data_IF_879017825212
#
_entry.id   IF_879017825212
#
_cell.length_a   1.000
_cell.length_b   1.000
_cell.length_c   1.000
_cell.angle_alpha   90.00
_cell.angle_beta   90.00
_cell.angle_gamma   90.00
#
_symmetry.space_group_name_H-M   'P 1'
#
loop_
_entity.id
_entity.type
_entity.pdbx_description
1 polymer ?
#
# COMPACT_ATOMS: atom_id res chain seq x y z
N UNK A 1 -4.23 -36.92 -36.28
CA UNK A 1 -4.14 -36.55 -34.60
C UNK A 1 -3.26 -37.38 -34.78
N UNK A 2 -2.21 -36.49 -33.28
CA UNK A 2 -1.39 -37.51 -32.30
C UNK A 2 -1.72 -38.42 -31.48
N UNK A 3 -1.26 -39.49 -31.79
CA UNK A 3 -1.74 -40.79 -30.48
C UNK A 3 -0.08 -41.14 -29.33
N UNK A 4 -0.92 -41.81 -28.43
CA UNK A 4 0.06 -41.57 -27.40
C UNK A 4 0.44 -43.59 -28.06
N UNK A 5 1.75 -43.76 -27.26
CA UNK A 5 2.51 -45.18 -27.43
C UNK A 5 1.57 -46.30 -27.48
N UNK A 6 0.43 -46.39 -27.06
CA UNK A 6 -0.66 -47.60 -27.02
C UNK A 6 -1.97 -47.02 -27.90
N UNK A 7 -1.43 -46.32 -28.73
CA UNK A 7 -2.70 -45.71 -29.88
C UNK A 7 -3.66 -45.52 -29.78
N UNK A 8 -3.84 -44.66 -28.53
CA UNK A 8 -4.96 -43.80 -27.92
C UNK A 8 -4.54 -42.20 -28.85
N UNK A 9 -5.92 -42.09 -29.38
CA UNK A 9 -6.38 -40.53 -29.94
C UNK A 9 -5.41 -39.61 -28.73
N UNK A 10 -4.65 -38.61 -28.75
CA UNK A 10 -4.20 -37.27 -27.83
C UNK A 10 -5.04 -36.25 -28.00
N UNK A 11 -5.46 -35.60 -29.68
CA UNK A 11 -6.01 -34.66 -30.15
C UNK A 11 -4.96 -33.68 -31.07
N UNK A 12 -5.46 -33.01 -31.11
CA UNK A 12 -4.92 -32.62 -32.57
C UNK A 12 -3.75 -31.52 -32.03
N UNK A 13 -2.25 -31.47 -32.52
CA UNK A 13 -1.20 -31.08 -32.46
C UNK A 13 -0.55 -31.54 -30.56
N UNK A 14 -1.12 -32.88 -30.02
CA UNK A 14 -0.17 -33.50 -29.31
C UNK A 14 -0.30 -34.87 -29.65
N UNK A 15 1.25 -35.50 -28.91
CA UNK A 15 1.98 -36.65 -29.48
C UNK A 15 2.31 -37.31 -28.05
N UNK A 16 3.33 -38.70 -28.51
CA UNK A 16 4.57 -38.91 -27.63
C UNK A 16 5.34 -39.65 -28.63
N UNK A 17 6.61 -39.25 -27.83
CA UNK A 17 7.81 -39.70 -28.85
C UNK A 17 8.01 -41.12 -28.40
N UNK A 18 8.04 -41.91 -29.31
CA UNK A 18 9.12 -43.50 -29.66
C UNK A 18 10.26 -43.39 -28.95
N UNK A 19 11.02 -42.52 -28.51
CA UNK A 19 12.72 -42.65 -28.68
C UNK A 19 12.51 -42.31 -27.13
N UNK A 20 11.83 -41.69 -26.81
CA UNK A 20 12.30 -41.07 -25.16
C UNK A 20 10.89 -41.17 -24.12
N UNK A 21 9.69 -41.52 -24.42
CA UNK A 21 8.34 -41.55 -24.31
C UNK A 21 7.87 -40.61 -23.88
N UNK A 22 8.82 -38.96 -24.07
CA UNK A 22 7.82 -37.50 -23.86
C UNK A 22 6.79 -37.28 -24.37
N UNK A 23 5.88 -36.71 -24.14
CA UNK A 23 4.66 -35.91 -24.70
C UNK A 23 5.16 -34.88 -25.17
N UNK A 24 4.84 -34.69 -26.96
CA UNK A 24 4.96 -33.56 -27.03
C UNK A 24 3.83 -32.55 -27.32
N UNK A 25 3.95 -31.30 -27.22
CA UNK A 25 2.47 -30.57 -27.56
C UNK A 25 3.27 -29.74 -28.87
N UNK A 26 2.42 -29.19 -29.55
CA UNK A 26 2.38 -28.48 -31.32
C UNK A 26 1.14 -27.51 -31.08
N UNK A 27 1.34 -26.16 -31.45
CA UNK A 27 0.98 -25.02 -31.64
C UNK A 27 1.71 -24.17 -32.38
N UNK A 28 0.56 -23.19 -32.81
CA UNK A 28 1.11 -21.91 -33.59
C UNK A 28 1.35 -20.84 -32.48
N UNK A 29 2.03 -20.45 -31.47
CA UNK A 29 2.27 -18.76 -30.74
C UNK A 29 1.46 -17.58 -31.68
N UNK A 30 1.01 -17.05 -30.50
CA UNK A 30 0.44 -15.58 -30.40
C UNK A 30 0.97 -14.76 -31.92
N UNK A 31 2.38 -15.18 -32.33
CA UNK A 31 3.41 -14.64 -33.01
C UNK A 31 2.92 -14.97 -34.44
N UNK A 32 1.91 -15.72 -34.77
CA UNK A 32 1.86 -17.38 -35.53
C UNK A 32 3.43 -18.13 -35.62
N UNK A 33 4.23 -18.05 -35.31
CA UNK A 33 5.46 -18.90 -35.09
C UNK A 33 5.16 -20.21 -34.39
N UNK A 34 5.53 -21.43 -35.13
CA UNK A 34 5.55 -23.14 -34.99
C UNK A 34 6.15 -23.09 -33.48
N UNK A 35 5.68 -23.64 -32.75
CA UNK A 35 6.42 -24.01 -31.06
C UNK A 35 6.37 -25.22 -30.85
N UNK A 36 6.73 -26.30 -30.34
CA UNK A 36 6.94 -27.67 -30.29
C UNK A 36 7.57 -28.13 -28.77
N UNK A 37 6.95 -28.31 -27.67
CA UNK A 37 7.91 -28.52 -26.34
C UNK A 37 7.49 -30.01 -25.62
N UNK A 38 8.18 -30.63 -25.19
CA UNK A 38 8.00 -31.39 -24.45
C UNK A 38 7.77 -31.87 -23.05
N UNK A 39 7.29 -32.91 -22.76
CA UNK A 39 7.03 -32.93 -20.99
C UNK A 39 6.60 -34.54 -20.63
N UNK A 40 6.66 -34.18 -19.60
CA UNK A 40 7.17 -35.86 -18.80
C UNK A 40 5.51 -36.17 -18.83
N UNK A 41 4.46 -35.31 -18.95
CA UNK A 41 2.97 -35.77 -18.39
C UNK A 41 2.20 -35.31 -19.64
N UNK A 42 0.63 -36.30 -19.83
CA UNK A 42 0.20 -35.95 -21.28
C UNK A 42 -0.39 -34.47 -19.84
N UNK A 43 -1.10 -34.31 -18.83
CA UNK A 43 -1.23 -32.65 -18.66
C UNK A 43 -0.76 -31.97 -18.64
N UNK A 44 0.40 -32.16 -18.64
CA UNK A 44 1.71 -30.57 -18.34
C UNK A 44 1.17 -30.33 -20.15
N UNK A 45 1.57 -31.35 -21.02
CA UNK A 45 1.33 -31.06 -22.51
C UNK A 45 0.21 -30.58 -22.87
N UNK A 46 -0.92 -31.09 -22.35
CA UNK A 46 -2.30 -30.05 -22.57
C UNK A 46 -2.39 -28.73 -22.34
N UNK A 47 -1.88 -28.51 -21.06
CA UNK A 47 -2.07 -27.22 -20.27
C UNK A 47 -1.27 -26.56 -20.99
N UNK A 48 0.23 -26.38 -21.49
CA UNK A 48 0.69 -25.44 -21.95
C UNK A 48 0.06 -25.41 -23.39
N UNK A 49 -0.27 -26.43 -23.90
CA UNK A 49 -0.84 -26.51 -25.37
C UNK A 49 -1.90 -25.15 -25.17
N UNK A 50 -3.24 -25.35 -24.37
CA UNK A 50 -4.60 -24.83 -23.95
C UNK A 50 -3.72 -23.10 -23.85
N UNK A 51 -2.63 -22.95 -22.99
CA UNK A 51 -2.09 -21.70 -22.10
C UNK A 51 -2.06 -20.92 -23.78
N UNK A 52 -1.34 -21.60 -24.82
CA UNK A 52 -0.84 -20.74 -25.57
C UNK A 52 -1.27 -20.63 -26.74
N UNK A 53 -2.80 -21.48 -27.07
CA UNK A 53 -4.32 -21.09 -27.34
C UNK A 53 -4.65 -19.89 -26.81
N UNK A 54 -4.86 -19.74 -25.49
CA UNK A 54 -5.55 -18.88 -24.83
C UNK A 54 -4.77 -17.29 -25.06
N UNK A 55 -3.18 -17.61 -25.20
CA UNK A 55 -2.46 -16.11 -25.23
C UNK A 55 -2.73 -15.69 -27.07
N UNK A 56 -3.28 -16.75 -27.93
CA UNK A 56 -3.44 -16.29 -28.93
C UNK A 56 -4.59 -15.77 -29.37
N UNK A 57 -6.11 -16.01 -28.34
CA UNK A 57 -7.38 -15.60 -28.75
C UNK A 57 -7.27 -14.54 -28.25
N UNK A 58 -6.70 -14.20 -27.07
CA UNK A 58 -7.09 -12.76 -26.10
C UNK A 58 -5.83 -12.20 -26.43
N UNK A 59 -5.42 -11.21 -27.24
CA UNK A 59 -4.55 -10.29 -27.67
C UNK A 59 -3.88 -9.33 -26.55
N UNK A 60 -5.05 -8.82 -25.66
CA UNK A 60 -5.22 -8.29 -24.20
C UNK A 60 -4.19 -8.85 -23.27
N UNK A 61 -4.26 -10.52 -23.35
CA UNK A 61 -3.42 -10.97 -22.21
C UNK A 61 -2.04 -11.37 -22.56
N UNK A 62 -1.88 -10.91 -23.92
CA UNK A 62 -0.28 -11.19 -24.47
C UNK A 62 0.37 -10.07 -23.80
N UNK A 63 -0.25 -8.74 -23.56
CA UNK A 63 0.90 -7.42 -22.79
C UNK A 63 1.46 -8.08 -21.79
N UNK A 64 0.49 -9.59 -21.12
CA UNK A 64 0.89 -9.86 -19.70
C UNK A 64 2.47 -10.59 -19.48
N UNK A 65 3.02 -11.21 -21.00
CA UNK A 65 4.25 -11.72 -21.14
C UNK A 65 5.02 -10.90 -21.87
N UNK A 66 5.96 -10.39 -21.42
CA UNK A 66 7.06 -9.72 -22.11
C UNK A 66 8.54 -10.41 -21.72
N UNK A 67 8.94 -11.35 -22.59
CA UNK A 67 10.51 -11.78 -21.48
C UNK A 67 11.30 -10.47 -21.29
N UNK A 68 11.28 -9.37 -21.79
CA UNK A 68 11.91 -8.37 -21.63
C UNK A 68 11.20 -6.94 -20.71
N UNK A 69 10.59 -7.49 -20.31
CA UNK A 69 10.02 -6.78 -18.86
C UNK A 69 10.83 -6.03 -17.77
N UNK A 70 10.91 -4.88 -17.54
CA UNK A 70 12.02 -4.22 -16.55
C UNK A 70 10.98 -4.56 -14.86
N UNK A 71 12.20 -4.11 -14.14
CA UNK A 71 11.61 -4.20 -12.61
C UNK A 71 10.55 -2.81 -12.99
N UNK A 72 11.14 -1.48 -13.31
CA UNK A 72 10.43 -0.59 -13.76
C UNK A 72 8.87 -0.84 -14.49
N UNK A 73 8.81 -1.28 -15.40
CA UNK A 73 7.31 -1.56 -15.86
C UNK A 73 7.03 -2.73 -15.07
N UNK A 74 7.13 -3.58 -14.27
CA UNK A 74 6.04 -4.25 -13.73
C UNK A 74 5.52 -3.82 -12.93
N UNK A 75 6.59 -2.76 -12.13
CA UNK A 75 6.20 -2.18 -10.59
C UNK A 75 5.02 -0.93 -10.89
N UNK A 76 5.23 -0.56 -12.34
CA UNK A 76 4.54 0.63 -12.95
C UNK A 76 2.93 0.27 -13.15
N UNK A 77 2.84 -1.04 -13.94
CA UNK A 77 1.75 -1.70 -13.69
C UNK A 77 0.69 -2.60 -12.78
N UNK A 78 1.84 -3.07 -11.95
CA UNK A 78 1.79 -3.53 -10.45
C UNK A 78 0.89 -2.56 -9.70
N UNK A 79 1.18 -1.32 -9.48
CA UNK A 79 0.47 -0.12 -9.37
C UNK A 79 -0.74 -0.02 -9.49
N UNK A 80 -0.93 0.02 -11.18
CA UNK A 80 -2.28 0.91 -11.70
C UNK A 80 -3.15 -0.53 -12.19
N UNK A 81 -2.48 -1.42 -12.33
CA UNK A 81 -3.48 -3.12 -12.75
C UNK A 81 -3.90 -3.60 -11.64
N UNK A 82 -3.03 -3.91 -10.69
CA UNK A 82 -2.99 -5.12 -9.84
C UNK A 82 -3.65 -4.15 -8.17
N UNK A 83 -2.80 -3.10 -8.12
CA UNK A 83 -3.35 -2.56 -6.49
C UNK A 83 -3.66 -1.05 -6.42
N UNK A 84 -4.24 -1.02 -7.95
CA UNK A 84 -4.75 0.18 -8.13
C UNK A 84 -6.13 0.66 -7.50
N UNK A 85 -6.83 0.23 -6.71
CA UNK A 85 -8.23 0.31 -6.01
C UNK A 85 -7.65 0.59 -4.46
N UNK A 86 -6.66 0.69 -3.87
CA UNK A 86 -6.12 0.36 -2.64
C UNK A 86 -6.05 2.30 -2.27
N UNK A 87 -6.34 2.38 -0.81
CA UNK A 87 -5.95 3.88 -0.68
C UNK A 87 -5.02 4.47 -0.90
N UNK A 88 -5.22 5.82 -1.45
CA UNK A 88 -4.35 6.61 -2.32
C UNK A 88 -2.89 6.88 -1.25
N UNK A 89 -2.54 7.09 -0.24
CA UNK A 89 -1.40 7.16 0.61
C UNK A 89 -0.92 4.99 0.96
N UNK A 90 -1.56 4.03 0.75
CA UNK A 90 -0.68 3.27 0.43
C UNK A 90 -0.22 3.20 -0.73
N UNK A 91 -1.02 3.78 -2.13
CA UNK A 91 -0.20 3.12 -3.15
C UNK A 91 1.29 4.63 -3.20
N UNK A 92 1.17 5.91 -2.44
CA UNK A 92 1.72 6.45 -2.73
C UNK A 92 3.17 6.10 -1.91
N UNK A 93 2.60 5.19 -0.73
CA UNK A 93 4.04 4.64 0.00
C UNK A 93 4.89 3.71 -0.53
N UNK A 94 3.71 3.27 -1.57
CA UNK A 94 4.89 1.88 -2.22
C UNK A 94 5.59 2.57 -3.32
N UNK A 95 5.13 3.73 -3.89
CA UNK A 95 5.52 4.79 -4.72
C UNK A 95 6.85 4.91 -4.67
N UNK A 96 6.98 5.68 -3.67
CA UNK A 96 8.03 6.52 -3.13
C UNK A 96 9.16 5.37 -2.05
N UNK A 97 8.35 4.45 -1.91
CA UNK A 97 9.74 3.10 -1.08
C UNK A 97 9.85 2.91 -1.86
N UNK A 98 9.50 2.24 -3.23
CA UNK A 98 10.06 1.94 -4.76
C UNK A 98 10.83 3.05 -5.48
N UNK A 99 10.65 3.86 -5.32
CA UNK A 99 11.69 4.79 -6.38
C UNK A 99 12.63 5.43 -5.75
N UNK A 100 12.29 5.69 -4.52
CA UNK A 100 13.90 5.95 -3.65
C UNK A 100 14.77 5.20 -3.34
N UNK A 101 14.14 3.68 -2.51
CA UNK A 101 15.19 2.71 -2.07
C UNK A 101 15.01 1.72 -3.03
N UNK A 102 14.58 1.14 -3.98
CA UNK A 102 14.63 -0.11 -4.82
C UNK A 102 15.00 0.12 -6.37
N UNK A 103 14.02 1.28 -7.07
CA UNK A 103 14.50 1.67 -8.86
C UNK A 103 15.74 2.41 -8.37
N UNK A 104 16.63 2.66 -7.91
CA UNK A 104 18.37 2.98 -8.32
C UNK A 104 19.08 1.61 -8.61
N UNK A 105 18.71 0.91 -7.60
CA UNK A 105 19.46 -0.47 -7.96
C UNK A 105 19.14 -1.24 -8.70
N UNK A 106 18.07 -2.01 -8.89
CA UNK A 106 17.11 -3.11 -9.50
C UNK A 106 16.34 -2.28 -11.12
N UNK A 107 16.07 -1.15 -11.18
CA UNK A 107 14.58 -0.55 -11.33
C UNK A 107 14.83 -0.97 -13.33
N UNK A 108 15.94 -1.11 -13.46
CA UNK A 108 16.26 -1.41 -14.95
C UNK A 108 16.63 -2.51 -15.51
N UNK A 109 16.90 -3.51 -14.18
CA UNK A 109 17.08 -5.09 -14.59
C UNK A 109 16.18 -5.77 -15.43
N UNK A 110 15.79 -7.04 -16.00
CA UNK A 110 14.79 -7.52 -16.70
C UNK A 110 14.52 -7.84 -15.00
N UNK A 111 12.86 -7.99 -15.30
CA UNK A 111 12.53 -8.67 -13.99
C UNK A 111 12.65 -10.29 -13.47
N UNK A 112 12.91 -10.79 -14.62
CA UNK A 112 13.18 -12.44 -14.72
C UNK A 112 14.58 -12.64 -14.12
N UNK A 113 15.64 -11.56 -14.37
CA UNK A 113 17.26 -11.85 -13.96
C UNK A 113 17.26 -11.23 -12.72
N UNK A 114 16.52 -10.37 -11.84
CA UNK A 114 16.38 -10.33 -10.15
C UNK A 114 16.51 -11.84 -9.26
N UNK A 115 17.88 -11.57 -8.87
CA UNK A 115 18.24 -12.56 -7.74
C UNK A 115 18.18 -12.18 -6.29
N UNK A 116 18.22 -13.10 -5.46
CA UNK A 116 18.34 -12.58 -4.00
C UNK A 116 18.82 -11.88 -3.54
N UNK A 117 20.36 -11.92 -3.89
CA UNK A 117 21.15 -11.55 -3.67
C UNK A 117 21.16 -9.86 -3.79
N UNK A 118 20.56 -9.82 -5.35
CA UNK A 118 20.12 -7.81 -5.61
C UNK A 118 19.54 -7.47 -4.30
N UNK A 119 18.38 -7.93 -3.99
CA UNK A 119 17.08 -7.57 -3.45
C UNK A 119 18.21 -7.47 -1.42
N UNK A 120 19.25 -8.38 -1.55
CA UNK A 120 19.63 -8.27 -0.12
C UNK A 120 20.56 -7.11 -0.14
N UNK A 121 21.06 -6.60 -1.21
CA UNK A 121 22.05 -5.59 -1.48
C UNK A 121 21.52 -4.41 -0.94
N UNK A 122 20.49 -4.25 -1.87
CA UNK A 122 19.31 -3.35 -1.29
C UNK A 122 19.04 -2.79 0.28
N UNK A 123 18.76 -3.99 0.75
CA UNK A 123 18.50 -3.75 1.92
C UNK A 123 19.57 -3.58 3.07
N UNK A 124 20.93 -4.29 2.35
CA UNK A 124 22.23 -3.72 3.34
C UNK A 124 22.39 -2.49 3.05
N UNK A 125 22.64 -2.00 1.81
CA UNK A 125 22.72 -0.61 1.66
C UNK A 125 21.60 0.29 2.36
N UNK A 126 20.40 0.28 2.85
CA UNK A 126 20.14 0.75 3.79
C UNK A 126 20.15 1.15 5.22
N UNK A 127 21.26 0.09 5.32
CA UNK A 127 21.37 0.11 6.83
C UNK A 127 21.92 0.80 7.77
N UNK A 128 22.87 1.66 6.69
CA UNK A 128 23.70 3.03 7.23
C UNK A 128 22.69 4.26 7.34
N UNK A 129 21.32 4.31 6.92
CA UNK A 129 20.89 5.69 6.46
C UNK A 129 19.48 5.75 6.52
N UNK A 130 19.43 4.14 7.23
CA UNK A 130 17.48 4.75 7.37
C UNK A 130 17.08 3.69 8.47
N UNK A 131 16.49 4.12 9.45
CA UNK A 131 15.84 3.12 10.58
C UNK A 131 15.06 1.60 10.22
N UNK A 132 15.44 0.83 11.01
CA UNK A 132 15.20 -0.22 10.82
C UNK A 132 13.43 -0.63 10.59
N UNK A 133 12.58 0.17 10.66
CA UNK A 133 11.32 -0.28 10.30
C UNK A 133 11.19 0.22 9.13
N UNK A 134 11.76 1.47 8.32
CA UNK A 134 12.21 1.91 7.14
C UNK A 134 12.45 0.59 6.27
N UNK A 135 13.52 0.05 6.95
CA UNK A 135 13.95 -1.22 5.83
C UNK A 135 13.03 -2.34 5.84
N UNK A 136 12.00 -2.25 7.31
CA UNK A 136 11.34 -3.91 6.76
C UNK A 136 9.96 -2.94 6.12
N UNK A 137 9.85 -1.74 5.69
CA UNK A 137 8.16 -1.37 5.13
C UNK A 137 9.15 -1.81 3.56
N UNK A 138 10.24 -1.11 2.82
CA UNK A 138 11.21 -1.76 2.17
C UNK A 138 11.12 -3.16 1.72
N UNK A 139 11.64 -4.24 2.65
CA UNK A 139 11.41 -4.89 2.25
C UNK A 139 10.06 -5.96 2.21
N UNK A 140 8.98 -5.38 2.93
CA UNK A 140 7.38 -5.95 2.68
C UNK A 140 7.23 -5.58 1.43
N UNK A 141 7.79 -4.00 0.62
CA UNK A 141 6.98 -3.65 -0.32
C UNK A 141 7.54 -4.54 -1.30
N UNK A 142 9.02 -4.84 -1.68
CA UNK A 142 9.48 -5.69 -2.74
C UNK A 142 9.04 -7.26 -2.57
N UNK A 143 8.73 -7.95 -1.20
CA UNK A 143 8.00 -9.02 -1.14
C UNK A 143 6.87 -9.08 -2.09
N UNK A 144 6.07 -7.94 -1.73
CA UNK A 144 4.77 -7.81 -2.07
C UNK A 144 4.44 -7.57 -3.72
N UNK A 145 5.17 -7.04 -4.53
CA UNK A 145 5.26 -7.27 -5.92
C UNK A 145 6.18 -7.79 -6.49
N UNK A 146 6.78 -8.47 -6.18
CA UNK A 146 7.73 -9.84 -6.61
C UNK A 146 6.63 -10.93 -6.61
N UNK A 147 5.95 -11.24 -5.41
CA UNK A 147 5.10 -12.57 -5.12
C UNK A 147 3.72 -12.21 -6.06
N UNK A 148 3.43 -10.92 -6.54
CA UNK A 148 2.71 -10.54 -7.35
C UNK A 148 3.06 -11.37 -9.05
N UNK A 149 4.34 -10.56 -9.53
CA UNK A 149 4.90 -11.44 -10.68
C UNK A 149 4.56 -12.48 -10.54
N UNK A 150 5.31 -13.38 -9.91
CA UNK A 150 5.39 -15.16 -9.51
C UNK A 150 4.20 -15.58 -9.78
N UNK A 151 3.12 -14.66 -9.32
CA UNK A 151 1.96 -15.75 -8.78
C UNK A 151 1.57 -14.87 -10.21
N UNK A 152 1.10 -14.12 -11.49
CA UNK A 152 1.00 -13.84 -12.35
C UNK A 152 1.56 -14.35 -13.35
N UNK A 153 2.88 -15.44 -12.85
CA UNK A 153 3.71 -16.04 -14.14
C UNK A 153 4.71 -15.22 -14.79
N UNK A 154 4.98 -13.68 -14.38
CA UNK A 154 5.97 -13.08 -14.75
C UNK A 154 7.75 -13.19 -14.84
N UNK A 155 7.54 -14.56 -13.41
CA UNK A 155 8.84 -15.11 -12.81
C UNK A 155 8.18 -16.56 -12.40
N UNK A 156 9.63 -17.21 -12.78
CA UNK A 156 9.26 -18.50 -11.86
C UNK A 156 9.52 -18.59 -10.42
N UNK A 157 10.68 -17.86 -9.92
CA UNK A 157 11.20 -18.04 -8.88
C UNK A 157 10.69 -16.26 -8.05
N UNK A 158 10.57 -16.18 -6.65
CA UNK A 158 10.31 -15.30 -6.35
C UNK A 158 11.68 -14.55 -5.56
N UNK A 159 12.52 -13.36 -5.98
CA UNK A 159 13.44 -12.88 -5.46
C UNK A 159 13.85 -13.10 -4.02
N UNK A 160 12.63 -12.36 -3.56
CA UNK A 160 13.31 -12.68 -1.88
C UNK A 160 13.27 -13.91 -0.84
N UNK A 161 13.13 -14.78 -1.83
CA UNK A 161 12.96 -15.88 -1.41
C UNK A 161 14.49 -15.87 -1.05
N UNK A 162 14.88 -16.50 0.42
CA UNK A 162 16.17 -16.52 1.36
C UNK A 162 16.76 -14.77 1.40
N UNK A 163 16.03 -14.08 1.39
CA UNK A 163 16.29 -12.18 1.61
C UNK A 163 16.16 -12.62 3.55
N UNK A 164 17.54 -12.12 3.99
CA UNK A 164 17.22 -11.70 5.21
C UNK A 164 16.72 -10.48 5.80
N UNK A 165 16.20 -10.27 6.67
CA UNK A 165 15.58 -8.82 7.35
C UNK A 165 15.99 -9.10 9.04
N UNK A 166 16.71 -8.67 9.48
CA UNK A 166 17.27 -8.79 10.88
C UNK A 166 16.00 -7.75 11.34
N UNK A 167 14.85 -8.08 12.10
CA UNK A 167 14.21 -6.75 12.70
C UNK A 167 14.78 -6.72 13.81
N UNK A 168 15.03 -5.04 14.26
CA UNK A 168 15.91 -4.44 15.35
C UNK A 168 14.61 -4.95 16.52
N UNK A 169 15.76 -5.09 17.52
CA UNK A 169 14.98 -5.95 18.67
C UNK A 169 14.52 -4.06 19.43
N UNK A 170 13.51 -3.79 19.89
CA UNK A 170 13.25 -2.85 20.25
C UNK A 170 13.40 -3.13 21.87
N UNK A 171 13.98 -2.34 22.93
CA UNK A 171 13.88 -2.29 23.72
C UNK A 171 12.55 -1.59 23.95
N UNK A 172 11.81 -2.36 25.52
CA UNK A 172 10.76 -2.11 26.21
C UNK A 172 10.33 -0.45 26.16
N UNK A 173 12.07 0.66 26.67
CA UNK A 173 12.13 1.28 27.19
C UNK A 173 12.27 2.34 25.71
N UNK A 174 12.53 1.53 24.39
CA UNK A 174 11.78 2.32 23.38
C UNK A 174 10.39 3.49 23.36
N UNK A 175 9.74 2.95 24.09
CA UNK A 175 8.10 3.31 24.29
C UNK A 175 7.94 4.29 25.06
N UNK A 176 7.90 5.43 24.36
CA UNK A 176 8.18 6.89 24.69
C UNK A 176 6.55 7.16 25.03
N UNK A 177 5.71 7.58 25.99
CA UNK A 177 4.69 7.85 26.30
C UNK A 177 4.77 9.17 27.53
N UNK A 178 3.88 10.18 27.14
CA UNK A 178 3.83 10.86 29.17
C UNK A 178 3.29 10.59 29.84
N UNK A 179 3.87 10.66 31.03
CA UNK A 179 3.31 10.36 32.06
C UNK A 179 2.40 11.36 32.70
N UNK A 180 1.27 11.46 34.06
CA UNK A 180 0.38 12.20 33.69
C UNK A 180 0.78 13.53 34.43
N UNK A 181 2.28 13.44 35.06
CA UNK A 181 3.02 14.90 35.83
C UNK A 181 3.38 15.56 33.92
N UNK A 182 3.81 14.73 33.19
CA UNK A 182 4.41 15.20 32.12
C UNK A 182 3.09 16.02 30.88
N UNK A 183 2.26 15.09 31.34
CA UNK A 183 1.11 15.47 30.43
C UNK A 183 0.62 17.36 31.24
N UNK A 184 0.36 17.41 32.36
CA UNK A 184 0.12 18.61 32.92
C UNK A 184 1.05 19.56 32.77
N UNK A 185 2.59 19.21 32.99
CA UNK A 185 3.37 20.36 32.60
C UNK A 185 3.56 20.63 30.89
N UNK A 186 3.12 19.57 30.72
CA UNK A 186 3.22 19.90 28.63
C UNK A 186 1.66 20.79 28.75
N UNK A 187 0.72 20.64 29.26
CA UNK A 187 -0.28 21.50 29.45
C UNK A 187 -0.17 22.91 29.51
N UNK A 188 0.49 23.03 30.54
CA UNK A 188 0.86 24.09 31.32
C UNK A 188 1.95 24.82 30.40
N UNK A 189 2.56 24.20 29.74
CA UNK A 189 3.96 25.28 29.15
C UNK A 189 2.89 25.47 27.84
N UNK A 190 1.68 24.88 27.34
CA UNK A 190 1.53 25.18 26.16
C UNK A 190 0.41 26.29 26.02
N UNK A 191 -0.20 26.86 27.37
CA UNK A 191 -1.28 27.99 27.99
C UNK A 191 -0.79 29.00 26.50
N UNK A 192 -1.81 29.23 25.78
CA UNK A 192 -1.11 30.33 25.29
C UNK A 192 -0.90 30.25 24.08
N UNK A 193 -0.69 28.90 23.89
CA UNK A 193 -0.34 28.55 22.20
C UNK A 193 -1.69 28.38 21.57
N UNK A 194 -1.46 28.92 20.34
CA UNK A 194 -2.57 28.72 19.14
C UNK A 194 -3.20 26.84 19.53
N UNK A 195 -2.11 25.79 19.47
CA UNK A 195 -2.28 24.61 19.42
C UNK A 195 -2.83 24.28 21.06
N UNK A 196 -3.14 24.46 21.81
CA UNK A 196 -3.10 24.44 23.19
C UNK A 196 -4.57 23.35 23.33
N UNK A 197 -5.60 23.93 22.77
CA UNK A 197 -7.14 23.29 22.19
C UNK A 197 -6.94 21.70 21.88
N UNK A 198 -6.00 21.68 20.92
CA UNK A 198 -5.97 20.59 19.87
C UNK A 198 -4.96 19.52 20.95
N UNK A 199 -4.17 20.21 21.88
CA UNK A 199 -3.23 19.54 22.54
C UNK A 199 -4.38 18.53 23.84
N UNK A 200 -4.90 19.40 24.22
CA UNK A 200 -5.78 19.37 25.04
C UNK A 200 -6.82 18.01 25.10
N UNK A 201 -7.58 18.44 23.59
CA UNK A 201 -8.26 17.13 23.18
C UNK A 201 -7.68 16.17 23.07
N UNK A 202 -6.93 16.20 22.07
CA UNK A 202 -5.66 14.63 21.99
C UNK A 202 -5.71 13.77 23.13
N UNK A 203 -5.23 14.60 24.29
CA UNK A 203 -5.12 13.99 25.55
C UNK A 203 -5.59 13.42 25.94
N UNK A 204 -7.15 13.76 26.16
CA UNK A 204 -8.35 13.54 26.92
C UNK A 204 -9.37 12.60 25.89
N UNK A 205 -9.28 13.27 24.31
CA UNK A 205 -9.68 11.92 23.61
C UNK A 205 -9.37 10.50 22.86
N UNK A 206 -8.15 10.81 23.19
CA UNK A 206 -7.34 9.23 22.42
C UNK A 206 -7.89 10.04 20.99
N UNK A 207 -8.10 10.74 20.24
CA UNK A 207 -8.02 11.00 18.93
C UNK A 207 -7.30 11.30 17.94
N UNK A 208 -6.76 10.21 16.83
CA UNK A 208 -5.96 10.28 15.88
C UNK A 208 -5.67 11.50 15.49
N UNK A 209 -4.54 12.55 14.67
CA UNK A 209 -4.50 13.21 14.00
C UNK A 209 -5.46 13.91 12.86
N UNK A 210 -5.36 12.90 12.60
CA UNK A 210 -6.76 13.16 11.09
C UNK A 210 -7.70 13.03 11.63
N UNK A 211 -8.42 12.70 12.83
CA UNK A 211 -9.67 12.26 13.39
C UNK A 211 -10.00 13.85 14.32
N UNK A 212 -9.06 14.19 14.66
CA UNK A 212 -9.34 16.13 15.48
C UNK A 212 -9.22 16.93 14.21
N UNK A 213 -8.21 16.73 13.30
CA UNK A 213 -8.37 17.76 12.33
C UNK A 213 -9.66 17.29 11.10
N UNK A 214 -10.58 16.42 11.39
CA UNK A 214 -11.33 16.25 10.65
C UNK A 214 -13.08 16.19 11.44
N UNK A 215 -12.34 16.62 12.89
CA UNK A 215 -13.65 16.85 13.59
C UNK A 215 -14.42 17.61 13.34
N UNK A 216 -15.76 17.93 13.21
CA UNK A 216 -16.98 19.07 12.74
C UNK A 216 -18.32 18.54 14.26
N UNK A 217 -18.91 20.31 13.73
CA UNK A 217 -19.91 20.15 14.87
C UNK A 217 -20.86 19.13 14.97
N UNK A 218 -21.22 18.94 13.68
CA UNK A 218 -22.39 17.36 13.96
C UNK A 218 -21.93 16.18 14.29
N UNK A 219 -20.56 15.83 14.37
CA UNK A 219 -19.73 15.12 15.26
C UNK A 219 -20.06 15.06 16.99
N UNK A 220 -20.50 16.13 17.16
CA UNK A 220 -20.54 16.22 18.98
C UNK A 220 -21.66 16.38 19.27
N UNK A 221 -22.69 15.46 19.99
CA UNK A 221 -23.54 15.44 20.81
C UNK A 221 -24.08 16.25 22.40
N UNK A 222 -23.95 17.16 22.30
CA UNK A 222 -24.33 18.18 23.38
C UNK A 222 -24.73 17.54 24.74
N UNK A 223 -26.13 17.14 24.60
CA UNK A 223 -27.17 16.57 25.68
C UNK A 223 -26.52 15.48 26.12
N UNK A 224 -25.43 14.61 25.28
CA UNK A 224 -25.27 13.07 25.69
C UNK A 224 -23.75 12.85 26.23
N UNK A 225 -23.21 14.41 25.59
CA UNK A 225 -21.96 15.00 26.12
C UNK A 225 -21.04 13.63 25.26
N UNK A 226 -21.09 13.55 24.30
CA UNK A 226 -20.39 12.43 23.45
C UNK A 226 -20.00 12.69 22.16
N UNK A 227 -18.88 12.08 21.95
CA UNK A 227 -18.24 13.19 20.21
C UNK A 227 -18.09 11.91 19.30
N UNK A 228 -18.35 11.75 18.39
CA UNK A 228 -18.12 10.36 17.36
C UNK A 228 -17.38 10.55 16.19
N UNK A 229 -16.32 9.66 16.21
CA UNK A 229 -15.39 9.96 15.53
C UNK A 229 -15.75 9.06 13.57
N UNK A 230 -16.23 9.92 12.61
CA UNK A 230 -16.76 9.53 11.30
C UNK A 230 -16.17 9.40 10.30
N UNK A 231 -15.32 10.44 10.49
CA UNK A 231 -14.13 11.23 9.56
C UNK A 231 -12.89 11.55 9.85
N UNK A 232 -11.99 11.24 8.63
CA UNK A 232 -10.72 11.98 8.58
C UNK A 232 -10.57 13.21 7.70
N UNK A 233 -9.45 13.94 8.04
CA UNK A 233 -8.62 14.90 7.61
C UNK A 233 -7.70 14.85 7.25
N UNK A 234 -6.95 15.06 5.98
CA UNK A 234 -5.52 14.86 5.44
C UNK A 234 -4.91 16.02 4.42
N UNK A 235 -3.79 16.38 5.05
CA UNK A 235 -3.37 17.76 3.95
C UNK A 235 -2.56 17.26 3.43
N UNK A 236 -2.63 17.34 1.97
CA UNK A 236 -1.77 16.90 0.89
C UNK A 236 -1.20 18.06 0.15
N UNK A 237 0.37 18.39 0.90
CA UNK A 237 1.38 19.09 0.67
C UNK A 237 1.30 19.33 -1.03
N UNK A 238 1.68 17.55 -1.66
CA UNK A 238 2.08 17.72 -3.32
C UNK A 238 1.32 18.95 -4.06
N UNK A 239 -0.61 18.47 -3.49
CA UNK A 239 -1.12 18.92 -4.22
C UNK A 239 -2.35 20.33 -3.34
N UNK A 240 -1.08 21.15 -2.20
CA UNK A 240 -1.97 21.86 -1.55
C UNK A 240 -3.23 21.82 -1.16
N UNK A 241 -4.08 20.56 -0.93
CA UNK A 241 -5.23 20.26 -0.65
C UNK A 241 -5.56 19.48 0.33
N UNK A 242 -6.50 19.76 0.98
CA UNK A 242 -7.45 18.61 1.88
C UNK A 242 -7.51 17.77 1.32
N UNK A 243 -8.04 16.20 2.06
CA UNK A 243 -8.34 15.41 1.67
C UNK A 243 -9.40 14.88 3.15
N UNK A 244 -11.02 14.92 2.90
CA UNK A 244 -11.63 14.23 3.64
C UNK A 244 -11.56 12.95 3.34
N UNK A 245 -11.42 11.80 4.39
CA UNK A 245 -12.11 10.55 4.07
C UNK A 245 -12.24 9.82 5.19
N UNK A 246 -13.28 8.61 5.39
CA UNK A 246 -13.74 7.81 6.07
C UNK A 246 -12.76 7.62 6.99
N UNK A 247 -12.83 7.00 8.57
CA UNK A 247 -11.70 6.23 9.25
C UNK A 247 -11.16 4.95 8.19
N UNK A 248 -9.88 4.72 8.87
CA UNK A 248 -9.24 3.97 8.12
C UNK A 248 -9.65 2.61 8.09
N UNK A 249 -10.68 2.07 9.18
CA UNK A 249 -10.77 0.58 9.76
C UNK A 249 -12.19 0.69 10.38
N UNK A 250 -13.22 0.17 10.48
CA UNK A 250 -14.32 -0.02 10.41
C UNK A 250 -14.29 0.09 11.85
N UNK A 251 -13.47 -0.28 12.24
CA UNK A 251 -13.40 -0.43 14.26
C UNK A 251 -13.21 1.45 14.89
N UNK A 252 -12.72 1.89 13.49
CA UNK A 252 -12.23 3.19 13.53
C UNK A 252 -13.47 4.26 14.08
N UNK A 253 -14.39 3.74 13.59
CA UNK A 253 -15.57 4.14 13.73
C UNK A 253 -16.17 3.97 15.33
N UNK A 254 -16.11 5.27 16.35
CA UNK A 254 -16.28 5.14 17.70
C UNK A 254 -16.97 6.58 17.77
N UNK A 255 -18.04 6.07 19.06
CA UNK A 255 -18.84 7.23 19.87
C UNK A 255 -17.64 7.75 21.82
N UNK A 256 -17.18 8.83 21.85
CA UNK A 256 -16.50 9.27 23.19
C UNK A 256 -16.79 10.04 23.95
N UNK A 257 -17.25 9.50 24.98
CA UNK A 257 -17.53 10.42 26.09
C UNK A 257 -16.48 11.12 26.23
N UNK A 258 -17.13 12.64 26.18
CA UNK A 258 -16.62 13.87 26.70
C UNK A 258 -16.31 14.16 28.37
N UNK A 259 -14.77 14.49 28.88
CA UNK A 259 -14.59 14.56 30.02
C UNK A 259 -15.13 16.00 30.50
N UNK A 260 -15.24 16.69 31.50
CA UNK A 260 -15.55 18.06 31.36
C UNK A 260 -14.01 18.92 30.79
N UNK A 261 -13.14 18.22 31.20
CA UNK A 261 -12.56 19.36 30.48
C UNK A 261 -12.51 19.63 28.93
N UNK A 262 -12.41 18.39 28.25
CA UNK A 262 -13.03 18.07 26.24
C UNK A 262 -13.86 19.21 26.43
N UNK A 263 -15.11 18.77 27.15
CA UNK A 263 -16.51 19.37 27.11
C UNK A 263 -16.28 21.21 27.29
N UNK A 264 -15.64 21.36 28.29
CA UNK A 264 -15.77 22.46 28.50
C UNK A 264 -14.60 23.30 26.84
N UNK A 265 -13.47 22.32 26.90
CA UNK A 265 -12.65 23.64 25.95
C UNK A 265 -13.07 23.19 24.37
N UNK A 266 -14.44 22.39 24.12
CA UNK A 266 -15.05 22.35 23.15
C UNK A 266 -16.21 23.65 22.84
N UNK A 267 -17.24 23.90 24.11
CA UNK A 267 -17.92 24.81 24.59
C UNK A 267 -17.13 26.30 24.20
N UNK A 268 -15.89 26.28 24.76
CA UNK A 268 -15.37 27.26 24.23
C UNK A 268 -15.10 28.14 22.98
N UNK A 269 -14.58 26.72 22.28
CA UNK A 269 -14.06 27.30 20.81
C UNK A 269 -15.57 27.24 20.13
N UNK A 270 -16.79 26.84 20.82
CA UNK A 270 -17.90 26.76 20.11
C UNK A 270 -18.46 27.87 20.00
N UNK A 271 -18.37 28.60 21.17
CA UNK A 271 -18.70 29.78 21.79
C UNK A 271 -18.30 31.08 21.52
N UNK A 272 -17.04 30.79 21.34
CA UNK A 272 -16.27 32.11 20.79
C UNK A 272 -15.66 31.94 18.85
N UNK A 273 -16.47 31.01 18.27
CA UNK A 273 -16.32 30.69 16.97
C UNK A 273 -16.57 31.90 15.89
N UNK A 274 -15.94 32.37 15.01
CA UNK A 274 -16.57 33.33 13.99
C UNK A 274 -17.42 32.82 12.80
N UNK A 275 -18.65 33.15 13.31
CA UNK A 275 -20.01 32.73 11.61
C UNK A 275 -19.42 33.35 10.69
N UNK A 276 -19.02 31.71 9.96
CA UNK A 276 -18.65 31.83 8.02
C UNK A 276 -19.88 31.78 7.62
N UNK A 277 -19.80 32.33 6.89
CA UNK A 277 -20.79 32.29 6.06
C UNK A 277 -20.74 30.32 5.33
N UNK A 278 -21.24 29.10 5.83
CA UNK A 278 -20.99 28.17 4.70
C UNK A 278 -21.48 27.26 4.17
N UNK A 279 -20.67 28.67 3.12
CA UNK A 279 -20.70 28.09 1.46
C UNK A 279 -20.55 26.72 1.27
N UNK A 280 -19.61 25.95 2.04
CA UNK A 280 -18.86 24.53 1.79
C UNK A 280 -19.04 23.32 2.08
N UNK A 281 -20.09 23.59 3.25
CA UNK A 281 -20.68 22.00 3.98
C UNK A 281 -19.61 21.51 4.91
N UNK A 282 -18.39 22.50 5.16
CA UNK A 282 -17.56 21.27 6.33
C UNK A 282 -16.86 22.31 6.80
N UNK A 283 -17.74 22.78 8.14
CA UNK A 283 -17.61 23.26 9.50
C UNK A 283 -16.39 22.87 10.44
N UNK A 284 -14.91 22.90 10.30
CA UNK A 284 -14.31 22.17 11.01
C UNK A 284 -14.60 22.92 12.66
N UNK A 285 -13.91 21.98 13.69
CA UNK A 285 -14.24 22.53 15.46
C UNK A 285 -12.67 23.13 15.32
N UNK A 286 -11.88 22.97 14.80
CA UNK A 286 -10.74 23.69 15.10
C UNK A 286 -10.02 24.14 13.44
N UNK A 287 -9.16 25.35 13.92
CA UNK A 287 -8.56 25.57 13.11
C UNK A 287 -7.08 25.63 12.81
N UNK A 288 -6.21 25.81 11.69
CA UNK A 288 -5.22 25.64 11.59
C UNK A 288 -4.32 26.85 10.89
N UNK A 289 -2.89 26.61 11.68
CA UNK A 289 -2.29 28.33 10.87
C UNK A 289 -1.55 27.46 10.02
N UNK A 290 -1.14 28.10 8.95
CA UNK A 290 0.12 27.97 7.85
C UNK A 290 1.43 28.48 8.42
N UNK A 291 2.09 27.27 8.30
CA UNK A 291 3.47 27.92 8.79
C UNK A 291 4.48 28.98 8.38
N UNK A 292 4.23 28.87 7.31
CA UNK A 292 4.95 29.53 6.45
C UNK A 292 4.49 31.23 6.43
N UNK A 293 2.99 31.54 6.17
CA UNK A 293 2.35 32.72 6.19
C UNK A 293 1.59 33.51 7.40
N UNK A 294 1.56 32.35 8.22
CA UNK A 294 1.28 32.88 9.99
C UNK A 294 -0.24 33.21 9.99
N UNK A 295 -1.23 32.73 8.39
CA UNK A 295 -2.71 33.03 8.43
C UNK A 295 -3.25 31.68 8.74
N UNK A 296 -4.24 32.03 9.57
CA UNK A 296 -5.47 30.63 9.45
C UNK A 296 -5.83 30.27 8.53
N UNK A 297 -5.40 29.03 7.97
CA UNK A 297 -6.02 28.29 6.59
C UNK A 297 -7.49 27.58 6.64
N UNK A 298 -7.92 28.68 5.55
CA UNK A 298 -9.33 27.89 5.34
C UNK A 298 -9.03 26.48 4.78
N UNK A 299 -10.31 25.62 5.78
CA UNK A 299 -10.59 24.23 5.22
C UNK A 299 -11.74 24.20 4.21
#
# INVERSE_FOLDING_TARGET
MGKDLKGKELGKGLGQRKDDGLYYARCQNYRGERRERCFKTLPEAKNWRQEQLYLRLHPESRAVVSPDMTVNAWFNRWLKDVVGNLAPNTLRNYRERYEHNVQPFIGSMLLRDVKPMDCQMILNAMESDYAGSTIRQTYVTMGTFFKSAKDNGFIDRHPMDGVRYTKPVRAVDDIHFLTVDEQKRFLEAAKGSHNYAQYALILETGLRTGEMIGLTWDAIDWEKRTLTVNKTLEFRYKQDEWRAGPPKTESSYRTIPLTDTAYGILREIYDTREYRNESNGLSTVLTFMDRKTGQKRKL
#
